data_IF_730917237772
#
_entry.id   IF_730917237772
#
_cell.length_a   1.000
_cell.length_b   1.000
_cell.length_c   1.000
_cell.angle_alpha   90.00
_cell.angle_beta   90.00
_cell.angle_gamma   90.00
#
_symmetry.space_group_name_H-M   'P 1'
#
loop_
_entity.id
_entity.type
_entity.pdbx_description
1 polymer ?
#
# COMPACT_ATOMS: atom_id res chain seq x y z
N UNK A 1 -6.13 34.79 11.34
CA UNK A 1 -5.48 34.74 9.66
C UNK A 1 -6.54 34.39 8.80
N UNK A 2 -7.25 34.85 8.05
CA UNK A 2 -7.49 34.43 6.75
C UNK A 2 -7.11 33.69 5.86
N UNK A 3 -6.79 32.87 5.15
CA UNK A 3 -6.03 31.97 4.30
C UNK A 3 -6.94 33.00 3.11
N UNK A 4 -5.86 33.44 1.92
CA UNK A 4 -5.77 33.52 0.60
C UNK A 4 -6.81 32.50 -0.18
N UNK A 5 -7.60 32.84 -0.64
CA UNK A 5 -8.49 31.59 -1.71
C UNK A 5 -7.40 31.02 -2.40
N UNK A 6 -5.83 31.79 -2.98
CA UNK A 6 -5.35 30.94 -3.45
C UNK A 6 -4.90 29.70 -2.45
N UNK A 7 -4.83 29.93 -1.19
CA UNK A 7 -3.87 29.32 -0.62
C UNK A 7 -5.12 28.15 0.30
N UNK A 8 -5.66 28.46 -0.23
CA UNK A 8 -7.03 27.46 0.06
C UNK A 8 -7.08 26.66 -1.00
N UNK A 9 -7.01 26.97 -2.11
CA UNK A 9 -6.84 26.04 -3.31
C UNK A 9 -5.60 24.79 -3.51
N UNK A 10 -4.57 25.39 -2.76
CA UNK A 10 -3.19 24.49 -2.79
C UNK A 10 -3.44 23.66 -2.00
N UNK A 11 -3.89 24.07 -0.47
CA UNK A 11 -4.25 23.11 0.51
C UNK A 11 -4.94 22.07 -0.06
N UNK A 12 -5.72 22.51 -0.76
CA UNK A 12 -7.05 21.57 -1.28
C UNK A 12 -6.54 20.57 -2.14
N UNK A 13 -5.83 20.91 -3.24
CA UNK A 13 -4.71 20.11 -4.17
C UNK A 13 -3.71 19.49 -3.11
N UNK A 14 -3.13 19.51 -2.80
CA UNK A 14 -2.06 19.06 -1.38
C UNK A 14 -3.07 17.69 -0.77
N UNK A 15 -4.38 18.03 -0.09
CA UNK A 15 -4.90 16.91 0.36
C UNK A 15 -5.53 16.15 -0.78
N UNK A 16 -5.88 16.49 -1.77
CA UNK A 16 -6.30 15.36 -3.07
C UNK A 16 -4.85 14.24 -3.28
N UNK A 17 -3.66 14.99 -3.63
CA UNK A 17 -2.85 14.31 -3.77
C UNK A 17 -2.44 13.27 -3.05
N UNK A 18 -2.65 13.51 -1.73
CA UNK A 18 -2.27 12.27 -0.57
C UNK A 18 -3.54 11.99 -0.76
N UNK A 19 -4.55 11.84 -0.75
CA UNK A 19 -5.53 10.91 -1.15
C UNK A 19 -5.30 10.03 -2.65
N UNK A 20 -5.18 10.21 -2.87
CA UNK A 20 -4.66 9.66 -4.43
C UNK A 20 -3.19 8.36 -3.87
N UNK A 21 -2.61 9.34 -3.22
CA UNK A 21 -1.34 8.53 -3.08
C UNK A 21 -1.40 6.86 -2.13
N UNK A 22 -2.44 7.37 -1.61
CA UNK A 22 -3.24 6.36 0.15
C UNK A 22 -4.09 5.47 -1.15
N UNK A 23 -4.97 5.88 -1.78
CA UNK A 23 -5.67 5.20 -2.52
C UNK A 23 -4.87 3.77 -3.41
N UNK A 24 -3.91 4.59 -4.14
CA UNK A 24 -2.65 4.09 -4.54
C UNK A 24 -2.21 2.64 -4.27
N UNK A 25 -1.76 3.08 -2.82
CA UNK A 25 -0.75 1.98 -1.79
C UNK A 25 -2.10 1.02 -1.56
N UNK A 26 -3.15 1.23 -1.25
CA UNK A 26 -3.71 0.17 -1.30
C UNK A 26 -4.28 -0.42 -2.01
N UNK A 27 -4.89 -0.07 -3.55
CA UNK A 27 -4.84 -0.85 -4.24
C UNK A 27 -3.79 -1.93 -4.56
N UNK A 28 -2.51 -1.69 -4.41
CA UNK A 28 -0.90 -2.58 -4.81
C UNK A 28 -0.98 -3.38 -3.87
N UNK A 29 -1.37 -3.24 -2.47
CA UNK A 29 -1.42 -3.84 -1.19
C UNK A 29 -2.44 -5.28 -1.55
N UNK A 30 -3.69 -4.82 -2.09
CA UNK A 30 -4.80 -5.93 -1.82
C UNK A 30 -3.98 -6.77 -3.11
N UNK A 31 -3.67 -6.09 -4.11
CA UNK A 31 -3.20 -6.89 -5.45
C UNK A 31 -2.22 -8.31 -4.90
N UNK A 32 -0.89 -7.45 -3.91
CA UNK A 32 0.19 -8.19 -3.75
C UNK A 32 -0.87 -9.40 -2.47
N UNK A 33 -1.58 -9.39 -1.70
CA UNK A 33 -2.40 -9.95 -0.86
C UNK A 33 -2.95 -11.11 -1.71
N UNK A 34 -4.27 -10.32 -3.02
CA UNK A 34 -4.41 -11.74 -3.45
C UNK A 34 -3.60 -12.38 -4.32
N UNK A 35 -2.54 -12.14 -5.05
CA UNK A 35 -1.20 -12.82 -5.41
C UNK A 35 -0.95 -13.73 -4.35
N UNK A 36 -0.73 -13.47 -3.38
CA UNK A 36 0.14 -14.58 -1.67
C UNK A 36 -1.35 -15.45 -1.79
N UNK A 37 -2.49 -14.86 -1.76
CA UNK A 37 -3.44 -15.96 -1.31
C UNK A 37 -3.50 -16.83 -2.47
N UNK A 38 -3.70 -16.81 -3.57
CA UNK A 38 -4.13 -17.78 -4.80
C UNK A 38 -2.65 -18.24 -5.81
N UNK A 39 -1.75 -18.14 -5.35
CA UNK A 39 -0.90 -18.21 -6.62
C UNK A 39 0.82 -17.34 -5.62
N UNK A 40 0.99 -17.94 -4.52
CA UNK A 40 1.55 -18.13 -3.48
C UNK A 40 3.25 -18.46 -4.29
N UNK A 41 3.19 -19.78 -4.76
CA UNK A 41 4.47 -20.07 -5.87
C UNK A 41 4.41 -18.90 -6.88
N UNK A 42 4.01 -17.88 -7.34
CA UNK A 42 4.16 -16.78 -8.24
C UNK A 42 5.31 -15.31 -8.27
N UNK A 43 6.38 -16.04 -7.92
CA UNK A 43 7.38 -15.22 -6.56
C UNK A 43 7.55 -13.96 -7.62
N UNK A 44 7.50 -14.20 -9.11
CA UNK A 44 8.02 -12.85 -10.17
C UNK A 44 6.83 -11.54 -9.82
N UNK A 45 5.47 -12.08 -9.65
CA UNK A 45 4.57 -11.27 -9.30
C UNK A 45 4.47 -10.48 -8.20
N UNK A 46 4.89 -11.45 -7.18
CA UNK A 46 4.80 -10.94 -6.11
C UNK A 46 5.70 -9.87 -6.12
N UNK A 47 6.88 -10.02 -6.61
CA UNK A 47 8.23 -9.21 -6.24
C UNK A 47 8.38 -7.85 -7.30
N UNK A 48 7.31 -8.21 -8.11
CA UNK A 48 6.97 -7.20 -9.37
C UNK A 48 6.00 -6.19 -8.36
N UNK A 49 4.74 -6.24 -8.08
CA UNK A 49 3.74 -5.73 -7.00
C UNK A 49 4.05 -5.48 -5.92
N UNK A 50 5.09 -6.06 -5.19
CA UNK A 50 5.97 -5.52 -3.56
C UNK A 50 6.94 -4.17 -4.46
N UNK A 51 7.55 -3.88 -5.36
CA UNK A 51 8.02 -3.10 -5.93
C UNK A 51 7.60 -2.37 -6.28
N UNK A 52 6.11 -2.22 -6.90
CA UNK A 52 5.46 -1.10 -6.94
C UNK A 52 5.00 -0.89 -5.81
N UNK A 53 4.18 -1.11 -5.11
CA UNK A 53 3.98 -0.70 -3.79
C UNK A 53 5.07 -0.41 -2.71
N UNK A 54 5.98 -0.36 -2.80
CA UNK A 54 7.10 0.04 -2.21
C UNK A 54 7.58 1.97 -2.90
N UNK A 55 7.82 1.95 -4.04
CA UNK A 55 7.20 3.35 -5.19
C UNK A 55 6.00 3.97 -4.51
N UNK A 56 5.10 3.04 -4.29
CA UNK A 56 3.75 4.19 -3.67
C UNK A 56 4.00 4.76 -2.36
N UNK A 57 4.32 4.08 -1.64
CA UNK A 57 4.79 4.33 -0.10
C UNK A 57 5.65 5.32 0.09
N UNK A 58 6.45 5.23 -0.73
CA UNK A 58 7.93 5.65 -0.71
C UNK A 58 7.13 7.66 -1.14
N UNK A 59 6.17 7.08 -2.42
CA UNK A 59 6.20 8.51 -2.74
C UNK A 59 4.60 9.13 -1.47
N UNK A 60 3.61 8.53 -1.27
CA UNK A 60 3.20 8.65 0.20
C UNK A 60 3.65 9.58 1.28
N UNK A 61 4.77 9.00 1.82
CA UNK A 61 5.88 9.07 2.80
C UNK A 61 6.22 10.69 2.24
N UNK A 62 6.52 11.02 1.17
CA UNK A 62 6.97 12.01 0.45
C UNK A 62 5.72 13.63 0.59
N UNK A 63 4.89 12.77 0.59
CA UNK A 63 3.38 13.40 0.34
C UNK A 63 2.90 14.14 1.78
N UNK A 64 3.38 13.20 2.56
CA UNK A 64 3.36 13.58 4.11
C UNK A 64 4.05 14.20 5.36
N UNK A 65 5.74 14.03 4.46
CA UNK A 65 6.46 15.09 4.97
C UNK A 65 7.13 13.94 5.85
N UNK A 66 6.71 12.36 5.97
CA UNK A 66 8.36 11.33 6.72
C UNK A 66 9.16 11.25 5.74
N UNK A 67 10.32 10.53 6.40
CA UNK A 67 11.45 10.43 6.02
C UNK A 67 11.03 8.92 5.38
N UNK A 68 11.70 9.26 4.38
CA UNK A 68 11.63 7.78 3.09
C UNK A 68 12.45 6.50 4.31
N UNK A 69 11.85 5.77 5.04
CA UNK A 69 12.12 4.53 5.41
C UNK A 69 11.61 3.30 4.23
N UNK A 70 13.08 2.62 4.32
CA UNK A 70 12.74 1.37 3.33
C UNK A 70 12.07 0.32 4.01
N UNK A 71 10.56 0.59 3.10
CA UNK A 71 9.35 -0.25 3.84
C UNK A 71 9.66 -1.76 2.96
N UNK A 72 10.31 -2.29 4.07
CA UNK A 72 9.89 -3.58 3.44
C UNK A 72 8.64 -4.15 4.21
N UNK A 73 7.73 -4.14 3.15
CA UNK A 73 6.33 -5.29 2.87
C UNK A 73 6.72 -6.67 3.47
N UNK A 74 5.74 -7.09 3.99
CA UNK A 74 6.01 -8.61 4.80
C UNK A 74 6.58 -9.17 3.57
N UNK A 75 7.61 -10.41 3.83
CA UNK A 75 7.58 -11.43 2.61
C UNK A 75 7.09 -12.21 2.31
N UNK A 76 6.85 -11.92 1.32
CA UNK A 76 5.22 -13.42 0.51
C UNK A 76 5.02 -14.50 1.66
N UNK A 77 5.88 -15.16 2.31
CA UNK A 77 5.86 -16.26 3.16
C UNK A 77 5.09 -16.05 4.28
N UNK A 78 5.38 -14.34 5.33
CA UNK A 78 4.72 -14.34 6.12
C UNK A 78 3.23 -14.01 5.71
N UNK A 79 3.05 -13.18 4.61
CA UNK A 79 1.40 -12.78 3.84
C UNK A 79 1.09 -14.00 3.66
N UNK A 80 1.40 -15.58 2.71
CA UNK A 80 1.05 -16.44 2.92
C UNK A 80 0.66 -17.15 4.36
N UNK A 81 1.64 -17.72 5.37
CA UNK A 81 0.90 -18.14 6.55
C UNK A 81 -0.30 -17.39 7.29
N UNK A 82 -0.36 -16.30 7.13
CA UNK A 82 -1.32 -15.52 7.41
C UNK A 82 -2.51 -16.25 7.06
N UNK A 83 -2.30 -16.08 5.39
CA UNK A 83 -3.83 -16.21 4.50
C UNK A 83 -3.61 -17.54 4.71
N UNK A 84 -3.31 -18.47 4.92
CA UNK A 84 -3.31 -19.75 5.16
C UNK A 84 -4.40 -20.13 6.84
N UNK A 85 -3.63 -19.59 7.69
CA UNK A 85 -4.60 -19.44 8.88
C UNK A 85 -5.80 -18.70 9.03
N UNK A 86 -5.95 -17.57 8.28
CA UNK A 86 -7.05 -17.32 8.13
C UNK A 86 -8.26 -18.04 7.33
N UNK A 87 -7.69 -19.12 6.35
CA UNK A 87 -8.27 -19.70 5.57
C UNK A 87 -9.05 -21.16 7.05
N UNK A 88 -8.31 -21.73 7.12
CA UNK A 88 -8.32 -22.78 8.34
C UNK A 88 -9.13 -22.31 9.62
N UNK A 89 -9.43 -20.75 9.84
CA UNK A 89 -10.23 -20.34 10.97
C UNK A 89 -11.54 -20.35 10.32
N UNK A 90 -11.80 -19.71 8.87
CA UNK A 90 -12.86 -19.71 8.47
C UNK A 90 -13.21 -21.41 7.81
N UNK A 91 -13.03 -22.50 7.62
CA UNK A 91 -13.17 -23.71 7.71
C UNK A 91 -13.54 -24.41 8.85
N UNK A 92 -13.15 -23.62 9.88
CA UNK A 92 -13.54 -24.45 11.15
C UNK A 92 -14.96 -24.23 11.96
N UNK A 93 -15.38 -23.10 11.34
CA UNK A 93 -16.43 -22.53 11.92
C UNK A 93 -17.77 -22.52 10.98
#
# INVERSE_FOLDING_TARGET
MRYSRADYAKMLAAQQEVARAEEDYERLRAAYVEIAKNEPGHEVALAMVGADMDRAHAHLQTLIGLPRMPFTHDPSQIVRRETEREQEEKEIV
#
